data_IF_181248430270
#
_entry.id   IF_181248430270
#
_cell.length_a   1.000
_cell.length_b   1.000
_cell.length_c   1.000
_cell.angle_alpha   90.00
_cell.angle_beta   90.00
_cell.angle_gamma   90.00
#
_symmetry.space_group_name_H-M   'P 1'
#
loop_
_entity.id
_entity.type
_entity.pdbx_description
1 polymer ?
#
# COMPACT_ATOMS: atom_id res chain seq x y z
N UNK A 1 2.06 -23.35 -27.24
CA UNK A 1 2.06 -22.09 -26.12
C UNK A 1 2.55 -22.45 -24.95
N UNK A 2 3.62 -22.13 -24.69
CA UNK A 2 4.07 -22.26 -23.24
C UNK A 2 2.92 -21.65 -22.58
N UNK A 3 2.48 -21.94 -21.23
CA UNK A 3 1.79 -21.60 -20.08
C UNK A 3 2.60 -20.20 -19.67
N UNK A 4 3.79 -19.63 -20.26
CA UNK A 4 4.50 -18.81 -19.53
C UNK A 4 4.26 -17.48 -19.34
N UNK A 5 2.90 -16.86 -20.89
CA UNK A 5 2.08 -15.96 -20.86
C UNK A 5 1.03 -15.48 -21.14
N UNK A 6 0.17 -16.57 -19.95
CA UNK A 6 -1.12 -15.84 -19.53
C UNK A 6 -1.61 -14.62 -18.94
N UNK A 7 -0.65 -14.50 -18.41
CA UNK A 7 -0.67 -12.86 -17.81
C UNK A 7 0.11 -11.06 -18.15
N UNK A 8 0.73 -11.91 -19.53
CA UNK A 8 1.27 -10.54 -19.51
C UNK A 8 1.34 -9.97 -21.01
N UNK A 9 0.97 -8.61 -21.05
CA UNK A 9 1.03 -7.93 -22.14
C UNK A 9 2.34 -7.65 -22.92
N UNK A 10 2.55 -8.41 -24.58
CA UNK A 10 3.46 -8.50 -25.60
C UNK A 10 2.88 -7.26 -26.37
N UNK A 11 3.93 -7.03 -27.29
CA UNK A 11 3.61 -6.36 -28.70
C UNK A 11 2.49 -6.93 -29.73
N UNK A 12 2.45 -8.22 -29.31
CA UNK A 12 1.45 -9.09 -30.25
C UNK A 12 -0.32 -9.47 -29.53
N UNK A 13 0.24 -9.04 -28.06
CA UNK A 13 -1.10 -8.96 -27.91
C UNK A 13 -2.53 -8.71 -28.58
N UNK A 14 -3.72 -9.47 -28.53
CA UNK A 14 -4.93 -9.02 -29.24
C UNK A 14 -5.61 -8.48 -27.43
N UNK A 15 -6.67 -7.91 -27.89
CA UNK A 15 -7.84 -7.35 -27.31
C UNK A 15 -8.78 -8.13 -26.94
N UNK A 16 -8.93 -8.44 -25.92
CA UNK A 16 -10.20 -9.28 -25.33
C UNK A 16 -11.13 -8.86 -24.34
N UNK A 17 -12.15 -8.52 -25.13
CA UNK A 17 -13.40 -7.44 -23.83
C UNK A 17 -13.51 -8.48 -22.92
N UNK A 18 -13.22 -8.25 -22.06
CA UNK A 18 -13.31 -9.26 -20.65
C UNK A 18 -15.13 -8.76 -19.67
N UNK A 19 -15.52 -9.85 -19.46
CA UNK A 19 -17.34 -9.40 -19.03
C UNK A 19 -17.79 -8.56 -17.93
N UNK A 20 -16.22 -8.15 -17.51
CA UNK A 20 -15.90 -7.71 -15.83
C UNK A 20 -15.89 -6.43 -15.69
N UNK A 21 -15.54 -5.72 -16.92
CA UNK A 21 -15.52 -4.33 -17.16
C UNK A 21 -15.18 -3.53 -18.44
N UNK A 22 -15.72 -3.01 -19.58
CA UNK A 22 -15.35 -1.39 -19.76
C UNK A 22 -16.60 -0.88 -20.78
N UNK A 23 -17.98 -1.46 -20.74
CA UNK A 23 -19.10 -1.04 -21.36
C UNK A 23 -19.44 0.17 -20.57
N UNK A 24 -19.12 0.50 -19.80
CA UNK A 24 -19.98 1.46 -18.58
C UNK A 24 -18.97 2.75 -18.05
N UNK A 25 -18.00 2.69 -17.94
CA UNK A 25 -16.99 3.65 -17.75
C UNK A 25 -16.27 4.24 -18.65
N UNK A 26 -17.27 5.76 -19.23
CA UNK A 26 -17.03 6.76 -20.62
C UNK A 26 -15.05 7.32 -20.02
N UNK A 27 -14.41 6.86 -18.71
CA UNK A 27 -13.54 8.07 -18.72
C UNK A 27 -12.39 6.74 -19.54
N UNK A 28 -12.57 5.92 -18.99
CA UNK A 28 -11.33 4.60 -19.54
C UNK A 28 -11.65 4.75 -20.73
N UNK A 29 -12.94 4.28 -21.86
CA UNK A 29 -13.10 4.69 -23.14
C UNK A 29 -12.93 5.49 -23.87
N UNK A 30 -12.73 6.64 -23.40
CA UNK A 30 -12.56 8.36 -23.81
C UNK A 30 -10.98 8.33 -23.77
N UNK A 31 -10.38 7.83 -23.14
CA UNK A 31 -8.94 7.65 -22.74
C UNK A 31 -8.14 6.78 -23.99
N UNK A 32 -8.92 5.51 -24.01
CA UNK A 32 -8.44 4.43 -24.72
C UNK A 32 -8.62 5.08 -26.25
N UNK A 33 -10.08 5.88 -26.52
CA UNK A 33 -10.25 6.34 -27.97
C UNK A 33 -9.17 7.02 -28.50
N UNK A 34 -8.83 8.11 -27.61
CA UNK A 34 -7.48 9.30 -27.59
C UNK A 34 -6.13 8.90 -28.36
N UNK A 35 -5.92 7.40 -27.32
CA UNK A 35 -4.59 6.89 -27.58
C UNK A 35 -4.69 6.51 -28.84
N UNK A 36 -5.60 5.41 -29.24
CA UNK A 36 -5.67 4.54 -30.10
C UNK A 36 -5.65 5.02 -31.29
N UNK A 37 -6.54 5.70 -31.34
CA UNK A 37 -6.77 7.17 -32.50
C UNK A 37 -5.96 8.25 -32.79
N UNK A 38 -4.91 8.09 -32.11
CA UNK A 38 -4.11 8.91 -31.97
C UNK A 38 -4.63 10.61 -31.81
N UNK A 39 -5.63 11.31 -31.72
CA UNK A 39 -6.51 12.35 -31.05
C UNK A 39 -5.69 13.34 -30.21
N UNK A 40 -5.16 12.46 -29.65
CA UNK A 40 -3.73 13.47 -28.34
C UNK A 40 -2.85 14.09 -29.65
N UNK A 41 -2.61 14.05 -30.64
CA UNK A 41 -1.26 14.71 -31.56
C UNK A 41 -1.92 16.01 -31.54
N UNK A 42 -3.24 16.36 -31.71
CA UNK A 42 -3.92 17.85 -31.79
C UNK A 42 -3.66 18.89 -30.15
N UNK A 43 -3.72 17.95 -29.41
CA UNK A 43 -3.03 18.27 -27.92
C UNK A 43 -1.59 18.69 -27.45
N UNK A 44 -0.76 18.31 -28.57
CA UNK A 44 0.69 18.43 -27.99
C UNK A 44 1.04 20.00 -28.11
N UNK A 45 0.48 21.00 -28.92
CA UNK A 45 0.53 22.21 -28.87
C UNK A 45 -0.35 22.87 -27.77
N UNK A 46 -1.43 22.52 -27.33
CA UNK A 46 -2.67 23.23 -26.06
C UNK A 46 -1.74 23.49 -24.59
N UNK A 47 -2.01 24.79 -24.33
CA UNK A 47 -1.03 24.71 -22.85
C UNK A 47 -2.26 23.46 -21.91
N UNK A 48 -1.35 22.87 -20.55
CA UNK A 48 -1.61 22.13 -19.76
C UNK A 48 -2.73 23.34 -18.87
N UNK A 49 -2.54 24.40 -18.99
CA UNK A 49 -3.61 25.31 -18.25
C UNK A 49 -4.70 25.40 -18.85
N UNK A 50 -5.33 25.04 -19.98
CA UNK A 50 -6.44 24.70 -20.58
C UNK A 50 -6.98 23.85 -19.54
N UNK A 51 -6.87 22.61 -19.64
CA UNK A 51 -7.00 21.17 -18.63
C UNK A 51 -7.10 21.53 -17.57
N UNK A 52 -6.02 22.40 -16.69
CA UNK A 52 -6.09 22.56 -15.62
C UNK A 52 -7.35 23.98 -15.08
N UNK A 53 -7.81 24.88 -16.46
CA UNK A 53 -8.98 25.49 -15.67
C UNK A 53 -10.46 24.36 -16.41
N UNK A 54 -10.32 23.41 -17.13
CA UNK A 54 -11.57 22.61 -17.15
C UNK A 54 -11.51 21.56 -16.00
N UNK A 55 -10.33 21.23 -15.14
CA UNK A 55 -10.52 20.53 -13.98
C UNK A 55 -11.28 20.58 -12.84
N UNK A 56 -11.43 22.30 -13.35
CA UNK A 56 -12.05 23.34 -12.18
C UNK A 56 -13.87 23.11 -11.70
N UNK A 57 -14.53 23.06 -12.89
CA UNK A 57 -15.38 22.90 -13.11
C UNK A 57 -16.29 21.35 -12.95
N UNK A 58 -15.33 20.56 -13.47
CA UNK A 58 -15.68 18.93 -13.51
C UNK A 58 -15.23 18.58 -12.12
N UNK A 59 -14.08 18.72 -11.18
CA UNK A 59 -13.97 18.21 -10.02
C UNK A 59 -15.03 18.83 -8.86
N UNK A 60 -15.96 20.45 -9.17
CA UNK A 60 -16.58 20.42 -8.66
C UNK A 60 -18.04 19.46 -8.81
N UNK A 61 -18.78 18.90 -9.99
CA UNK A 61 -19.51 18.10 -10.35
C UNK A 61 -19.63 16.82 -9.32
N UNK A 62 -18.12 15.78 -9.43
CA UNK A 62 -17.90 14.98 -9.08
C UNK A 62 -17.17 15.13 -7.49
N UNK A 63 -17.07 16.26 -7.01
CA UNK A 63 -16.86 16.77 -5.21
C UNK A 63 -17.36 16.19 -4.31
N UNK A 64 -19.23 15.75 -3.94
CA UNK A 64 -19.76 15.60 -3.46
C UNK A 64 -19.26 14.69 -2.34
N UNK A 65 -19.29 13.57 -3.32
CA UNK A 65 -19.00 12.00 -2.44
C UNK A 65 -17.42 12.04 -1.77
N UNK A 66 -16.62 12.80 -2.61
CA UNK A 66 -15.14 12.84 -2.00
C UNK A 66 -14.90 13.41 -1.15
N UNK A 67 -15.71 14.46 -0.57
CA UNK A 67 -15.50 15.33 0.40
C UNK A 67 -15.50 14.94 1.97
N UNK A 68 -16.79 13.99 1.83
CA UNK A 68 -16.67 13.01 3.15
C UNK A 68 -15.48 12.13 3.30
N UNK A 69 -15.38 11.15 2.96
CA UNK A 69 -14.18 10.49 2.83
C UNK A 69 -12.67 10.74 2.90
N UNK A 70 -12.66 11.65 1.78
CA UNK A 70 -11.26 12.52 2.01
C UNK A 70 -11.04 13.31 3.46
N UNK A 71 -12.33 14.19 3.88
CA UNK A 71 -12.32 14.51 5.35
C UNK A 71 -11.97 13.58 6.16
N UNK A 72 -12.15 12.88 5.93
CA UNK A 72 -12.50 11.87 7.31
C UNK A 72 -10.45 11.27 7.09
N UNK A 73 -9.84 11.01 5.80
CA UNK A 73 -8.65 10.54 5.61
C UNK A 73 -7.33 11.31 6.16
N UNK A 74 -8.04 12.47 6.31
CA UNK A 74 -7.30 13.74 6.43
C UNK A 74 -7.08 13.88 8.35
N UNK A 75 -8.62 14.14 8.63
CA UNK A 75 -8.85 14.30 10.37
C UNK A 75 -8.17 13.00 11.18
N UNK A 76 -7.83 12.28 10.26
CA UNK A 76 -7.18 11.09 10.86
C UNK A 76 -5.95 11.00 10.58
N UNK A 77 -5.10 11.11 9.80
CA UNK A 77 -3.81 11.17 9.12
C UNK A 77 -2.95 12.56 9.56
N UNK A 78 -4.14 13.53 10.18
CA UNK A 78 -3.61 15.34 10.95
C UNK A 78 -3.56 15.13 12.04
N UNK A 79 -2.62 15.80 13.19
CA UNK A 79 -3.10 15.95 13.80
C UNK A 79 -4.29 17.12 14.33
N UNK A 80 -5.16 17.30 15.30
CA UNK A 80 -6.16 18.30 15.22
C UNK A 80 -5.55 19.98 15.30
N UNK A 81 -4.87 20.23 16.35
CA UNK A 81 -3.19 21.69 16.26
C UNK A 81 -3.35 21.59 14.63
N UNK A 82 -3.17 20.78 13.99
CA UNK A 82 -2.27 21.07 12.62
C UNK A 82 -3.88 21.47 11.74
N UNK A 83 -4.61 20.49 11.63
CA UNK A 83 -5.92 20.89 11.16
C UNK A 83 -6.96 21.98 11.35
N UNK A 84 -6.59 22.58 12.85
CA UNK A 84 -7.34 23.82 12.81
C UNK A 84 -6.79 25.08 12.02
N UNK A 85 -5.23 24.71 11.33
CA UNK A 85 -4.71 25.80 10.78
C UNK A 85 -4.97 25.79 8.84
N UNK A 86 -5.17 24.64 8.95
CA UNK A 86 -5.62 24.15 6.95
C UNK A 86 -7.29 24.47 7.18
N UNK A 87 -7.62 24.44 5.94
CA UNK A 87 -8.87 24.67 5.47
C UNK A 87 -8.87 23.17 4.41
N UNK A 88 -9.58 22.00 5.27
CA UNK A 88 -10.00 20.98 4.82
C UNK A 88 -10.55 21.00 3.24
N UNK A 89 -11.47 21.49 3.39
CA UNK A 89 -12.17 21.66 2.33
C UNK A 89 -11.50 21.99 0.67
N UNK A 90 -10.56 22.78 0.88
CA UNK A 90 -9.86 23.44 0.24
C UNK A 90 -8.77 22.37 -0.51
N UNK A 91 -8.03 21.60 0.76
CA UNK A 91 -7.19 20.73 0.36
C UNK A 91 -8.04 19.23 -0.34
N UNK A 92 -9.48 18.85 -0.01
CA UNK A 92 -9.77 18.17 -0.69
C UNK A 92 -10.26 18.44 -2.11
N UNK A 93 -10.74 19.86 -2.40
CA UNK A 93 -10.98 20.74 -3.27
C UNK A 93 -9.29 20.30 -4.56
N UNK A 94 -8.17 20.67 -4.02
CA UNK A 94 -6.91 20.38 -4.64
C UNK A 94 -7.08 18.97 -5.23
N UNK A 95 -7.19 17.73 -4.21
CA UNK A 95 -7.03 16.26 -4.81
C UNK A 95 -7.93 15.75 -5.50
N UNK A 96 -9.11 16.61 -5.23
CA UNK A 96 -10.31 16.42 -6.80
C UNK A 96 -9.61 16.80 -8.69
N UNK A 97 -9.32 18.00 -8.20
CA UNK A 97 -8.97 18.72 -9.02
C UNK A 97 -7.26 18.16 -9.85
N UNK A 98 -6.72 17.59 -8.97
CA UNK A 98 -5.56 16.99 -9.10
C UNK A 98 -5.71 15.75 -9.67
N UNK A 99 -6.33 15.13 -9.67
CA UNK A 99 -6.77 13.57 -9.94
C UNK A 99 -7.61 13.80 -11.30
N UNK A 100 -8.35 14.51 -11.43
CA UNK A 100 -8.80 14.97 -13.24
C UNK A 100 -7.31 15.57 -13.88
N UNK A 101 -6.58 16.42 -13.17
CA UNK A 101 -6.02 16.83 -14.44
C UNK A 101 -4.48 15.69 -14.31
N UNK A 102 -4.43 14.32 -13.35
CA UNK A 102 -3.79 13.41 -13.81
C UNK A 102 -4.47 12.63 -15.15
N UNK A 103 -5.55 12.31 -14.78
CA UNK A 103 -6.47 11.98 -16.01
C UNK A 103 -5.87 12.32 -17.26
N UNK A 104 -6.19 13.37 -16.92
CA UNK A 104 -6.08 14.41 -18.65
C UNK A 104 -4.46 14.45 -19.10
N UNK A 105 -3.67 14.48 -18.36
CA UNK A 105 -2.04 14.05 -18.34
C UNK A 105 -2.11 12.67 -18.69
N UNK A 106 -2.74 11.63 -18.56
CA UNK A 106 -2.34 10.72 -18.85
C UNK A 106 -3.03 9.69 -20.23
N UNK A 107 -4.09 10.67 -20.44
CA UNK A 107 -5.13 10.42 -21.64
C UNK A 107 -4.73 11.04 -22.82
N UNK A 108 -3.94 12.48 -22.30
CA UNK A 108 -3.43 13.03 -23.54
C UNK A 108 -2.30 13.46 -23.92
N UNK A 109 -1.26 13.61 -22.85
CA UNK A 109 0.30 14.30 -22.99
C UNK A 109 1.16 12.63 -22.52
N UNK A 110 0.59 11.44 -22.00
CA UNK A 110 1.68 10.49 -21.56
C UNK A 110 2.29 9.88 -22.73
N UNK A 111 1.38 9.52 -24.17
CA UNK A 111 1.71 8.97 -25.07
C UNK A 111 1.98 10.10 -26.11
N UNK A 112 2.42 11.06 -25.82
CA UNK A 112 3.55 12.01 -26.71
C UNK A 112 4.49 12.55 -26.30
N UNK A 113 5.22 11.28 -24.78
CA UNK A 113 6.31 11.95 -24.43
C UNK A 113 7.35 10.82 -25.20
N UNK A 114 8.47 11.01 -25.60
CA UNK A 114 9.31 10.62 -26.34
C UNK A 114 10.90 10.91 -26.19
N UNK A 115 11.87 10.23 -26.46
CA UNK A 115 13.43 10.73 -26.33
C UNK A 115 13.47 12.77 -26.81
N UNK A 116 12.75 13.12 -27.92
CA UNK A 116 13.19 14.77 -28.07
C UNK A 116 12.17 15.41 -26.81
N UNK A 117 11.46 14.94 -25.76
CA UNK A 117 11.16 15.96 -24.86
C UNK A 117 10.49 15.52 -23.30
N UNK A 118 12.28 14.86 -23.26
CA UNK A 118 12.72 14.21 -22.07
C UNK A 118 12.27 15.49 -20.71
N UNK A 119 12.60 16.74 -20.76
CA UNK A 119 12.06 17.43 -19.91
C UNK A 119 11.23 17.67 -19.31
N UNK A 120 9.90 16.52 -19.55
CA UNK A 120 8.95 16.28 -18.44
C UNK A 120 9.70 16.10 -17.35
N UNK A 121 10.48 15.57 -17.30
CA UNK A 121 11.30 14.64 -16.18
C UNK A 121 12.50 15.36 -15.48
N UNK A 122 12.60 16.77 -14.85
CA UNK A 122 13.67 17.05 -14.39
C UNK A 122 13.40 17.86 -13.22
N UNK A 123 14.13 17.25 -12.07
CA UNK A 123 15.29 16.87 -11.67
C UNK A 123 14.85 14.83 -11.68
N UNK A 124 15.94 13.89 -12.16
CA UNK A 124 15.86 13.09 -11.36
C UNK A 124 17.44 12.56 -10.54
N UNK A 125 16.52 12.48 -9.45
CA UNK A 125 17.59 12.21 -8.23
C UNK A 125 17.81 10.76 -7.74
N UNK A 126 19.15 10.50 -7.67
CA UNK A 126 19.51 9.42 -6.93
C UNK A 126 19.37 7.78 -7.95
N UNK A 127 19.63 8.13 -9.28
CA UNK A 127 19.66 7.24 -10.39
C UNK A 127 20.93 6.07 -9.80
N UNK A 128 22.20 6.80 -9.78
CA UNK A 128 22.89 6.06 -9.34
C UNK A 128 22.34 4.81 -8.38
N UNK A 129 21.88 4.98 -7.18
CA UNK A 129 21.46 3.94 -6.64
C UNK A 129 20.33 2.66 -7.60
N UNK A 130 19.57 3.15 -8.38
CA UNK A 130 19.07 2.03 -9.40
C UNK A 130 20.03 1.77 -10.25
N UNK A 131 21.52 1.97 -10.71
CA UNK A 131 22.16 1.53 -11.73
C UNK A 131 23.37 1.18 -10.88
N UNK A 132 23.57 0.78 -9.22
CA UNK A 132 24.37 0.01 -8.64
C UNK A 132 23.74 -1.39 -8.61
N UNK A 133 22.50 -1.15 -8.33
CA UNK A 133 21.07 -2.59 -8.26
C UNK A 133 21.14 -3.10 -9.54
N UNK A 134 21.15 -2.75 -10.85
CA UNK A 134 21.17 -3.38 -11.53
C UNK A 134 22.71 -3.74 -12.17
N UNK A 135 23.50 -3.39 -11.84
CA UNK A 135 25.39 -4.03 -12.02
C UNK A 135 25.32 -5.18 -11.51
N UNK A 136 24.14 -5.33 -10.40
CA UNK A 136 24.19 -6.77 -9.57
C UNK A 136 24.01 -8.07 -10.45
N UNK A 137 23.09 -7.56 -11.32
CA UNK A 137 22.15 -8.66 -12.39
C UNK A 137 20.89 -9.57 -11.55
N UNK A 138 20.72 -9.10 -10.63
CA UNK A 138 19.78 -10.06 -9.99
C UNK A 138 18.63 -9.46 -10.17
N UNK A 139 18.11 -8.29 -10.97
CA UNK A 139 16.88 -7.50 -11.09
C UNK A 139 16.57 -6.79 -9.92
N UNK A 140 15.43 -5.73 -10.34
CA UNK A 140 15.48 -4.55 -9.22
C UNK A 140 13.87 -4.54 -8.79
N UNK A 141 13.78 -4.87 -7.91
CA UNK A 141 12.58 -4.22 -7.11
C UNK A 141 12.25 -3.14 -6.66
N UNK A 142 10.96 -2.01 -7.21
CA UNK A 142 11.20 -0.75 -7.24
C UNK A 142 9.86 -0.52 -6.76
N UNK A 143 9.66 -0.30 -5.41
CA UNK A 143 8.84 0.08 -4.23
C UNK A 143 8.33 1.36 -4.77
N UNK A 144 7.24 1.91 -5.35
CA UNK A 144 6.49 2.72 -5.20
C UNK A 144 5.11 3.62 -4.78
N UNK A 145 4.85 4.71 -4.37
CA UNK A 145 3.40 5.12 -3.80
C UNK A 145 2.84 5.82 -4.87
N UNK A 146 1.32 5.76 -4.92
CA UNK A 146 0.82 6.66 -6.21
C UNK A 146 0.74 8.14 -5.50
N UNK A 147 1.54 8.41 -5.83
CA UNK A 147 1.86 10.16 -5.42
C UNK A 147 2.17 10.63 -6.54
N UNK A 148 1.65 12.17 -6.79
CA UNK A 148 2.45 12.46 -7.73
C UNK A 148 1.90 11.94 -9.15
N UNK A 149 2.07 12.18 -10.83
CA UNK A 149 2.17 11.16 -11.19
C UNK A 149 3.18 10.10 -11.34
N UNK A 150 2.93 9.05 -10.96
CA UNK A 150 3.65 8.17 -10.35
C UNK A 150 3.89 7.14 -11.46
N UNK A 151 3.55 7.79 -13.17
CA UNK A 151 3.83 6.78 -13.91
C UNK A 151 5.30 7.84 -14.58
N UNK A 152 6.10 8.64 -14.31
CA UNK A 152 7.07 9.41 -14.42
C UNK A 152 8.17 8.35 -14.20
N UNK A 153 8.60 7.79 -13.21
CA UNK A 153 9.17 7.22 -12.84
C UNK A 153 10.04 5.90 -13.93
N UNK A 154 9.03 5.45 -14.35
CA UNK A 154 8.63 3.66 -15.32
C UNK A 154 9.11 4.90 -16.98
N UNK A 155 8.53 6.22 -17.26
CA UNK A 155 9.17 6.82 -18.39
C UNK A 155 10.42 7.16 -18.32
N UNK A 156 10.87 7.53 -17.62
CA UNK A 156 12.34 7.85 -16.93
C UNK A 156 13.30 7.25 -17.06
N UNK A 157 13.34 5.51 -17.68
CA UNK A 157 13.97 4.81 -17.68
C UNK A 157 13.72 4.14 -18.91
N UNK A 158 12.94 4.14 -19.54
CA UNK A 158 12.43 3.98 -20.96
C UNK A 158 13.60 4.61 -22.06
N UNK A 159 14.32 5.47 -21.89
CA UNK A 159 14.96 6.34 -22.94
C UNK A 159 16.31 6.47 -22.17
N UNK A 160 17.02 5.25 -21.02
CA UNK A 160 17.85 5.18 -20.51
C UNK A 160 18.45 3.65 -20.78
N UNK A 161 20.18 3.76 -20.91
CA UNK A 161 21.23 3.15 -20.74
C UNK A 161 22.03 2.97 -19.57
N UNK A 162 22.06 1.94 -18.79
CA UNK A 162 23.16 1.62 -18.20
C UNK A 162 23.96 0.89 -18.27
N UNK A 163 25.45 0.91 -18.09
CA UNK A 163 26.52 0.22 -18.34
C UNK A 163 26.53 -0.79 -17.00
N UNK A 164 26.62 -2.22 -18.15
CA UNK A 164 27.00 -3.17 -17.10
C UNK A 164 27.68 -3.88 -17.69
N UNK A 165 28.68 -4.55 -17.01
CA UNK A 165 30.16 -5.41 -17.16
C UNK A 165 30.60 -4.63 -18.97
N UNK A 166 30.78 -3.26 -18.67
CA UNK A 166 31.47 -2.95 -19.89
C UNK A 166 30.50 -2.43 -21.38
N UNK A 167 29.39 -3.08 -20.78
CA UNK A 167 28.58 -2.93 -21.83
C UNK A 167 27.25 -2.15 -21.48
N UNK A 168 27.15 -0.86 -23.23
CA UNK A 168 25.56 -0.23 -22.40
C UNK A 168 24.57 -1.13 -23.29
N UNK A 169 23.70 -1.13 -22.05
CA UNK A 169 22.18 -1.69 -22.24
C UNK A 169 21.50 -1.20 -21.87
N UNK A 170 19.90 -0.92 -22.31
CA UNK A 170 18.93 -0.05 -22.00
C UNK A 170 18.27 -1.21 -20.80
N UNK A 171 17.53 -0.03 -20.18
CA UNK A 171 16.77 -0.62 -18.40
C UNK A 171 15.83 -0.99 -19.07
N UNK A 172 15.35 -2.41 -18.94
CA UNK A 172 14.50 -3.21 -19.25
C UNK A 172 13.08 -2.78 -17.61
N UNK A 173 12.16 -2.96 -17.90
CA UNK A 173 11.09 -2.38 -16.99
C UNK A 173 9.92 -3.52 -17.50
N UNK A 174 9.60 -4.07 -15.93
CA UNK A 174 8.19 -4.74 -15.96
C UNK A 174 7.25 -4.11 -14.83
N UNK A 175 6.16 -3.73 -15.07
CA UNK A 175 5.06 -3.18 -14.30
C UNK A 175 3.80 -4.01 -14.16
N UNK A 176 3.45 -4.16 -12.57
CA UNK A 176 2.20 -4.53 -12.41
C UNK A 176 0.74 -3.71 -12.66
N UNK A 177 0.27 -3.70 -13.39
CA UNK A 177 -1.47 -3.39 -13.59
C UNK A 177 -2.44 -4.35 -13.19
N UNK A 178 -3.47 -3.53 -13.13
CA UNK A 178 -5.04 -4.42 -12.94
C UNK A 178 -5.80 -3.99 -14.49
N UNK A 179 -6.43 -4.96 -14.79
CA UNK A 179 -7.21 -5.38 -16.17
C UNK A 179 -7.73 -3.92 -16.44
N UNK A 180 -8.48 -2.95 -15.34
CA UNK A 180 -8.82 -1.72 -15.82
C UNK A 180 -7.31 -0.62 -16.44
N UNK A 181 -6.87 -0.58 -16.02
CA UNK A 181 -5.32 0.40 -15.68
C UNK A 181 -5.19 -0.44 -17.14
N UNK A 182 -4.91 -1.31 -17.22
CA UNK A 182 -4.06 -1.98 -18.83
C UNK A 182 -4.98 -1.12 -19.93
N UNK A 183 -6.22 -0.99 -19.91
CA UNK A 183 -6.93 -0.73 -20.97
C UNK A 183 -6.19 0.82 -21.32
N UNK A 184 -6.26 1.92 -20.43
CA UNK A 184 -5.27 3.15 -19.95
C UNK A 184 -4.16 2.97 -20.90
N UNK A 185 -3.08 1.91 -20.79
CA UNK A 185 -1.74 1.76 -21.18
C UNK A 185 -1.10 1.07 -22.35
N UNK A 186 -2.25 0.25 -22.63
CA UNK A 186 -1.82 -1.05 -24.09
C UNK A 186 -1.17 -0.51 -25.29
N UNK A 187 -2.27 0.68 -25.62
CA UNK A 187 -1.21 1.49 -26.93
C UNK A 187 -0.19 1.59 -26.23
N UNK A 188 0.41 2.47 -25.29
CA UNK A 188 1.58 2.79 -25.10
C UNK A 188 2.84 2.27 -24.80
N UNK A 189 2.17 1.11 -24.28
CA UNK A 189 2.85 -0.79 -24.08
C UNK A 189 3.67 -0.94 -25.27
N UNK A 190 2.77 -0.98 -26.66
CA UNK A 190 2.74 -1.62 -28.06
C UNK A 190 4.52 -0.40 -28.46
N UNK A 191 4.73 0.64 -28.11
CA UNK A 191 5.22 1.60 -28.81
C UNK A 191 6.39 1.29 -28.17
N UNK A 192 6.97 0.98 -26.56
CA UNK A 192 7.70 0.63 -25.73
C UNK A 192 8.63 -0.66 -25.73
N UNK A 193 9.56 -0.75 -26.49
CA UNK A 193 9.89 -2.08 -26.54
C UNK A 193 10.92 -2.77 -25.38
N UNK A 194 10.87 -2.23 -24.47
CA UNK A 194 11.37 -2.36 -23.02
C UNK A 194 10.58 -2.10 -22.04
N UNK A 195 9.49 -2.35 -22.33
CA UNK A 195 7.94 -2.40 -21.30
C UNK A 195 7.32 -3.65 -21.30
N UNK A 196 7.33 -4.29 -19.97
CA UNK A 196 6.47 -5.33 -20.50
C UNK A 196 5.50 -5.06 -18.82
N UNK A 197 3.87 -5.05 -19.52
CA UNK A 197 2.77 -5.03 -18.45
C UNK A 197 2.48 -6.41 -17.73
N UNK A 198 2.58 -6.73 -16.41
CA UNK A 198 2.12 -7.83 -15.92
C UNK A 198 0.55 -7.03 -15.72
N UNK A 199 -0.75 -8.11 -15.88
CA UNK A 199 -1.77 -8.07 -15.76
C UNK A 199 -2.21 -8.76 -14.64
N UNK A 200 -2.60 -8.29 -13.75
CA UNK A 200 -2.60 -8.96 -12.28
C UNK A 200 -4.53 -8.58 -11.72
N UNK A 201 -5.20 -9.19 -11.24
CA UNK A 201 -6.12 -9.47 -9.98
C UNK A 201 -5.74 -9.82 -9.01
N UNK A 202 -4.79 -10.68 -9.02
CA UNK A 202 -4.36 -11.49 -7.66
C UNK A 202 -2.54 -11.70 -7.60
N UNK A 203 -1.97 -11.34 -6.45
CA UNK A 203 -0.41 -11.46 -6.61
C UNK A 203 0.18 -12.77 -6.50
N UNK A 204 -1.02 -13.35 -6.34
CA UNK A 204 -0.33 -15.05 -5.75
C UNK A 204 0.16 -15.51 -7.42
N UNK A 205 -0.92 -15.08 -8.51
CA UNK A 205 -0.99 -15.52 -9.91
C UNK A 205 0.06 -15.38 -10.60
N UNK A 206 0.68 -14.16 -10.17
CA UNK A 206 1.90 -13.45 -10.91
C UNK A 206 3.28 -13.50 -10.44
N UNK A 207 3.41 -14.33 -9.53
CA UNK A 207 4.96 -14.38 -8.57
C UNK A 207 5.45 -14.99 -9.44
N UNK A 208 5.36 -16.35 -10.35
CA UNK A 208 6.11 -16.70 -11.31
C UNK A 208 6.79 -15.74 -12.47
N UNK A 209 5.87 -14.96 -13.01
CA UNK A 209 6.08 -13.87 -14.25
C UNK A 209 7.06 -13.14 -12.89
N UNK A 210 6.71 -12.57 -12.21
CA UNK A 210 7.16 -11.53 -12.19
C UNK A 210 8.98 -12.05 -11.35
N UNK A 211 9.14 -13.39 -11.54
CA UNK A 211 10.33 -14.05 -10.71
C UNK A 211 11.05 -14.09 -12.10
N UNK A 212 10.69 -14.80 -13.14
CA UNK A 212 10.83 -14.93 -14.56
C UNK A 212 11.58 -13.41 -15.36
N UNK A 213 10.73 -12.18 -14.93
CA UNK A 213 11.72 -10.51 -15.37
C UNK A 213 12.86 -10.64 -14.31
N UNK A 214 12.41 -10.56 -12.97
CA UNK A 214 13.75 -10.35 -12.46
C UNK A 214 15.01 -11.58 -12.55
N UNK A 215 14.68 -12.32 -12.86
CA UNK A 215 15.54 -13.15 -13.67
C UNK A 215 16.58 -12.87 -14.78
N UNK A 216 15.91 -11.71 -15.45
CA UNK A 216 16.29 -11.54 -16.53
C UNK A 216 16.96 -9.94 -16.44
N UNK A 217 17.34 -9.22 -14.77
CA UNK A 217 17.41 -8.38 -14.82
C UNK A 217 16.64 -7.14 -14.82
N UNK A 218 15.25 -7.32 -14.98
CA UNK A 218 14.70 -6.28 -15.17
C UNK A 218 14.54 -5.52 -13.70
N UNK A 219 14.19 -4.23 -14.12
CA UNK A 219 13.49 -3.29 -13.35
C UNK A 219 11.57 -3.70 -13.20
N UNK A 220 11.61 -4.23 -11.60
CA UNK A 220 9.77 -4.51 -11.34
C UNK A 220 9.28 -3.61 -10.76
N UNK A 221 7.99 -2.82 -11.37
CA UNK A 221 7.51 -1.67 -10.24
C UNK A 221 6.68 -2.42 -9.74
N UNK A 222 6.03 -2.06 -8.28
CA UNK A 222 4.94 -2.50 -7.09
C UNK A 222 4.79 -1.48 -6.37
N UNK A 223 3.35 -0.69 -6.49
CA UNK A 223 2.75 0.22 -5.67
C UNK A 223 2.62 -0.64 -3.53
N UNK A 224 3.29 -0.13 -3.05
CA UNK A 224 3.65 -0.41 -1.49
C UNK A 224 2.36 0.00 -0.71
N UNK A 225 1.81 1.19 -1.49
CA UNK A 225 0.61 1.42 -0.54
C UNK A 225 -1.27 0.82 -1.26
N UNK A 226 -1.03 -0.04 -2.11
CA UNK A 226 -2.24 -1.07 -2.71
C UNK A 226 -2.54 -2.26 -2.11
N UNK A 227 -2.83 -1.67 -0.50
CA UNK A 227 -3.20 -2.75 0.24
C UNK A 227 -4.49 -3.66 0.23
N UNK A 228 -4.31 -5.00 0.58
CA UNK A 228 -5.46 -5.81 0.52
C UNK A 228 -5.58 -6.46 2.14
N UNK A 229 -6.97 -6.21 2.82
CA UNK A 229 -6.98 -6.55 4.15
C UNK A 229 -6.35 -7.49 4.58
N UNK A 230 -6.03 -8.54 4.15
CA UNK A 230 -5.57 -9.94 4.42
C UNK A 230 -4.34 -10.10 4.51
N UNK A 231 -3.48 -8.72 4.24
CA UNK A 231 -1.92 -8.74 3.88
C UNK A 231 -1.25 -8.32 5.72
N UNK A 232 -0.06 -9.28 5.73
CA UNK A 232 0.65 -9.13 7.04
C UNK A 232 0.40 -7.00 7.20
N UNK A 233 0.22 -6.80 8.66
CA UNK A 233 0.25 -5.26 9.44
C UNK A 233 1.47 -4.90 9.34
N UNK A 234 1.71 -3.79 9.05
CA UNK A 234 3.15 -3.24 9.71
C UNK A 234 2.72 -1.93 10.13
N UNK A 235 3.74 -1.24 11.30
CA UNK A 235 3.64 0.42 11.47
C UNK A 235 3.85 1.31 10.23
N UNK A 236 2.90 2.07 10.33
CA UNK A 236 2.72 2.82 8.63
C UNK A 236 4.05 4.27 9.00
N UNK A 237 4.19 4.77 10.06
CA UNK A 237 5.47 5.15 10.52
C UNK A 237 6.01 4.30 11.59
N UNK A 238 7.03 3.39 12.39
CA UNK A 238 7.42 3.27 13.95
C UNK A 238 7.95 4.19 13.77
N UNK A 239 8.07 4.24 15.49
CA UNK A 239 8.53 5.50 16.41
C UNK A 239 7.80 6.94 16.70
N UNK A 240 6.42 7.10 15.57
CA UNK A 240 5.80 8.03 15.70
C UNK A 240 4.73 8.09 16.40
N UNK A 241 4.77 8.58 17.90
CA UNK A 241 3.80 9.38 18.54
C UNK A 241 2.25 9.08 17.61
N UNK A 242 2.11 9.72 16.71
CA UNK A 242 0.78 9.99 16.09
C UNK A 242 0.88 8.87 14.93
N UNK A 243 2.17 8.78 14.25
CA UNK A 243 2.13 7.40 12.95
C UNK A 243 1.66 6.52 13.28
N UNK A 244 2.15 6.28 14.60
CA UNK A 244 2.75 4.55 14.55
C UNK A 244 0.93 3.19 14.84
N UNK A 245 0.33 3.30 13.77
CA UNK A 245 -0.63 2.40 13.51
C UNK A 245 -0.33 1.40 12.85
N UNK A 246 -0.87 0.85 12.45
CA UNK A 246 -1.04 -0.19 11.58
C UNK A 246 -1.73 0.07 10.31
N UNK A 247 -0.95 -0.65 9.10
CA UNK A 247 -1.71 -0.92 7.61
C UNK A 247 -1.19 -2.05 7.14
N UNK A 248 -2.08 -2.42 6.38
CA UNK A 248 -1.71 -3.64 5.56
C UNK A 248 -0.89 -3.61 4.39
N UNK A 249 -0.01 -4.42 4.40
CA UNK A 249 1.47 -3.99 3.27
C UNK A 249 1.55 -5.29 2.06
N UNK A 250 1.71 -5.26 1.12
CA UNK A 250 2.12 -6.33 0.03
C UNK A 250 3.58 -6.73 0.42
N UNK A 251 2.97 -8.22 0.47
CA UNK A 251 4.68 -8.90 0.84
C UNK A 251 5.33 -9.84 -0.50
N UNK A 252 4.61 -9.45 -1.50
CA UNK A 252 5.57 -9.77 -2.81
C UNK A 252 6.85 -8.90 -2.92
N UNK A 253 7.01 -8.24 -2.50
CA UNK A 253 8.42 -7.62 -2.61
C UNK A 253 9.15 -8.09 -1.40
N UNK A 254 8.71 -8.03 -0.10
CA UNK A 254 9.55 -8.44 1.03
C UNK A 254 9.94 -10.11 0.41
N UNK A 255 9.08 -11.06 -0.21
CA UNK A 255 9.19 -12.56 -0.56
C UNK A 255 9.92 -12.33 -1.74
N UNK A 256 10.43 -12.01 -2.73
CA UNK A 256 11.29 -11.75 -3.84
C UNK A 256 12.23 -11.47 -3.46
N UNK A 257 12.66 -10.38 -2.43
CA UNK A 257 13.90 -9.57 -1.93
C UNK A 257 14.55 -11.38 -1.36
N UNK A 258 13.59 -11.69 -0.18
CA UNK A 258 14.00 -12.57 0.75
C UNK A 258 14.40 -14.38 0.19
N UNK A 259 14.10 -14.46 -1.30
CA UNK A 259 13.96 -15.65 -2.00
C UNK A 259 14.67 -15.72 -3.22
N UNK A 260 15.02 -14.30 -3.32
CA UNK A 260 16.20 -13.87 -5.16
C UNK A 260 17.23 -13.48 -4.62
N UNK A 261 17.41 -12.38 -3.40
CA UNK A 261 18.29 -11.69 -3.20
C UNK A 261 18.22 -10.46 -3.97
N UNK A 262 17.11 -10.07 -4.37
CA UNK A 262 16.96 -9.05 -5.97
C UNK A 262 17.14 -7.66 -4.88
N UNK A 263 17.89 -6.40 -4.59
CA UNK A 263 17.18 -5.55 -4.19
C UNK A 263 16.73 -4.41 -4.32
N UNK A 264 16.16 -3.82 -3.30
CA UNK A 264 14.54 -2.98 -3.35
C UNK A 264 15.22 -1.56 -3.48
N UNK A 265 14.49 -0.96 -4.37
CA UNK A 265 15.40 0.64 -4.55
C UNK A 265 13.90 1.16 -4.63
N UNK A 266 13.50 2.00 -3.24
CA UNK A 266 12.62 2.54 -3.83
C UNK A 266 12.58 4.06 -4.59
N UNK A 267 10.66 3.97 -4.81
CA UNK A 267 10.77 5.19 -5.66
C UNK A 267 9.80 6.50 -5.14
N UNK A 268 10.01 7.30 -5.39
CA UNK A 268 9.33 8.38 -4.82
C UNK A 268 8.74 9.75 -6.43
N UNK A 269 7.79 10.30 -5.93
CA UNK A 269 7.23 11.50 -7.35
C UNK A 269 6.63 12.22 -6.51
N UNK A 270 7.24 13.43 -7.38
CA UNK A 270 6.26 14.70 -6.73
C UNK A 270 6.51 16.11 -7.58
N UNK A 271 5.49 16.48 -7.89
CA UNK A 271 6.08 18.08 -9.03
C UNK A 271 6.29 18.97 -8.22
N UNK A 272 7.12 19.89 -9.14
CA UNK A 272 7.71 21.05 -9.29
C UNK A 272 7.10 22.10 -9.22
N UNK A 273 6.77 22.36 -10.57
CA UNK A 273 5.75 23.60 -10.94
C UNK A 273 4.30 22.78 -10.87
N UNK A 274 4.26 21.78 -11.75
CA UNK A 274 2.98 20.89 -12.77
C UNK A 274 3.28 19.77 -12.26
N UNK A 275 1.90 19.39 -12.85
CA UNK A 275 1.84 17.49 -13.03
C UNK A 275 2.84 17.06 -14.24
N UNK A 276 3.25 17.97 -15.21
CA UNK A 276 4.14 17.89 -16.25
C UNK A 276 5.55 17.31 -15.73
N UNK A 277 5.79 18.19 -14.56
CA UNK A 277 7.13 18.53 -14.45
C UNK A 277 7.57 18.02 -12.67
N UNK A 278 7.77 16.19 -12.65
CA UNK A 278 7.71 15.77 -11.50
C UNK A 278 9.54 15.67 -10.91
N UNK A 279 9.88 16.32 -10.00
CA UNK A 279 11.24 15.01 -9.62
C UNK A 279 10.94 14.02 -9.24
N UNK A 280 11.86 12.80 -9.77
CA UNK A 280 11.91 11.38 -9.85
C UNK A 280 12.62 11.36 -8.88
N UNK A 281 12.70 10.51 -7.77
CA UNK A 281 13.77 10.37 -6.86
C UNK A 281 14.12 9.37 -6.51
N UNK A 282 14.81 7.99 -7.08
CA UNK A 282 15.43 6.62 -6.57
C UNK A 282 16.35 7.18 -5.38
N UNK A 283 15.78 6.35 -4.10
CA UNK A 283 15.89 6.23 -2.84
C UNK A 283 17.13 5.15 -2.66
N UNK A 284 17.78 5.49 -1.55
CA UNK A 284 19.23 4.32 -1.45
C UNK A 284 18.25 2.61 -0.62
N UNK A 285 19.01 2.06 -1.63
CA UNK A 285 18.64 0.29 -1.38
C UNK A 285 18.23 0.15 0.64
N UNK A 286 17.04 -0.46 0.02
CA UNK A 286 16.60 -0.86 1.72
C UNK A 286 17.13 -2.47 1.58
N UNK A 287 18.02 -2.79 2.23
CA UNK A 287 18.70 -3.73 3.01
C UNK A 287 18.99 -3.49 4.18
N UNK A 288 18.12 -4.52 5.21
CA UNK A 288 19.00 -4.66 6.55
C UNK A 288 20.12 -5.47 6.85
N UNK A 289 20.87 -5.95 5.93
CA UNK A 289 21.98 -6.70 6.00
C UNK A 289 23.19 -5.49 6.31
N UNK A 290 22.68 -4.55 5.58
CA UNK A 290 23.99 -2.94 5.36
C UNK A 290 23.22 -1.55 5.57
N UNK A 291 22.08 -1.70 6.32
CA UNK A 291 21.61 -0.15 6.78
C UNK A 291 22.39 -0.19 7.89
N UNK A 292 23.19 1.31 8.37
CA UNK A 292 23.18 1.91 9.45
C UNK A 292 22.20 1.82 10.24
N UNK A 293 22.71 1.30 11.34
CA UNK A 293 21.84 0.97 12.93
C UNK A 293 22.42 2.29 13.95
N UNK A 294 23.36 2.35 13.94
CA UNK A 294 23.20 3.09 14.83
C UNK A 294 22.90 4.25 15.20
N UNK A 295 21.92 5.40 14.34
CA UNK A 295 20.99 6.18 14.47
C UNK A 295 19.32 5.56 14.99
N UNK A 296 19.43 4.63 15.09
CA UNK A 296 17.87 3.52 15.61
C UNK A 296 17.75 3.11 17.23
N UNK A 297 16.86 3.28 17.17
CA UNK A 297 16.58 3.17 18.40
C UNK A 297 16.71 1.53 19.00
N UNK A 298 16.94 0.85 20.12
CA UNK A 298 17.69 -0.25 20.20
C UNK A 298 16.61 -1.24 19.83
N UNK A 299 15.59 -1.09 19.81
CA UNK A 299 14.13 -2.16 19.56
C UNK A 299 14.65 -2.31 18.31
N UNK A 300 14.67 -1.34 16.84
CA UNK A 300 14.74 -1.58 15.99
C UNK A 300 16.22 -1.88 15.69
N UNK A 301 17.43 -1.64 16.06
CA UNK A 301 18.51 -2.48 15.94
C UNK A 301 18.84 -3.47 16.18
N UNK A 302 17.98 -3.99 17.46
CA UNK A 302 18.06 -5.57 18.28
C UNK A 302 17.12 -6.20 17.15
N UNK A 303 15.85 -5.85 16.45
CA UNK A 303 15.41 -6.41 15.46
C UNK A 303 16.37 -6.70 14.04
N UNK A 304 17.27 -5.41 13.56
CA UNK A 304 17.87 -5.78 12.67
C UNK A 304 19.29 -6.88 12.64
N UNK A 305 19.99 -6.60 14.23
CA UNK A 305 20.45 -7.56 14.51
C UNK A 305 20.19 -9.07 14.56
N UNK A 306 19.38 -9.37 14.87
CA UNK A 306 18.77 -10.65 14.53
C UNK A 306 18.30 -10.89 13.39
N UNK A 307 17.92 -10.16 12.10
CA UNK A 307 17.80 -10.07 10.84
C UNK A 307 18.93 -10.66 10.42
N UNK A 308 20.05 -9.88 10.73
CA UNK A 308 21.56 -10.73 10.35
C UNK A 308 22.16 -11.88 10.55
N UNK A 309 21.76 -12.12 11.92
CA UNK A 309 22.39 -13.64 12.87
C UNK A 309 20.97 -14.69 12.24
N UNK A 310 20.27 -14.18 11.36
CA UNK A 310 18.73 -15.26 11.00
C UNK A 310 18.03 -15.57 11.31
N UNK A 311 17.44 -15.32 12.83
CA UNK A 311 17.23 -15.82 13.81
C UNK A 311 15.51 -15.24 13.92
N UNK A 312 15.52 -14.09 13.11
CA UNK A 312 13.80 -13.69 13.04
C UNK A 312 13.18 -14.73 12.33
N UNK A 313 11.93 -14.98 12.62
CA UNK A 313 10.91 -15.92 11.69
C UNK A 313 10.40 -15.02 10.54
N UNK A 314 10.18 -15.75 9.71
CA UNK A 314 9.33 -15.72 8.14
C UNK A 314 8.26 -14.40 8.19
N UNK A 315 7.91 -14.41 9.75
CA UNK A 315 6.17 -13.17 9.86
C UNK A 315 7.50 -11.96 10.45
N UNK A 316 8.10 -11.90 10.54
CA UNK A 316 9.30 -10.81 11.12
C UNK A 316 10.34 -10.61 9.81
N UNK A 317 11.14 -11.44 9.33
CA UNK A 317 11.86 -10.94 8.63
C UNK A 317 10.94 -9.93 7.86
N UNK A 318 9.89 -10.33 7.25
CA UNK A 318 8.84 -9.55 5.95
C UNK A 318 8.39 -8.80 6.75
N UNK A 319 7.71 -8.57 8.16
CA UNK A 319 7.83 -7.48 8.68
C UNK A 319 8.78 -6.32 8.76
N UNK A 320 10.24 -6.94 9.40
CA UNK A 320 10.82 -5.67 9.05
C UNK A 320 11.16 -4.77 7.88
N UNK A 321 11.19 -5.91 6.80
CA UNK A 321 11.03 -5.40 5.10
C UNK A 321 10.54 -4.22 5.21
N UNK A 322 9.09 -5.15 5.01
CA UNK A 322 8.10 -4.00 4.85
C UNK A 322 7.83 -2.90 5.87
N UNK A 323 8.47 -2.60 7.17
CA UNK A 323 8.06 -1.25 8.09
C UNK A 323 9.95 -0.43 7.18
N UNK A 324 10.45 -1.00 6.88
CA UNK A 324 11.37 -0.14 6.49
C UNK A 324 11.59 0.41 4.91
N UNK A 325 10.69 -0.20 3.99
CA UNK A 325 9.89 0.22 2.78
C UNK A 325 9.17 1.22 3.64
N UNK A 326 8.08 1.27 4.00
CA UNK A 326 7.00 2.26 4.75
C UNK A 326 7.52 3.36 5.26
N UNK A 327 9.04 3.29 6.01
CA UNK A 327 9.60 4.44 6.74
C UNK A 327 10.40 5.53 5.60
N UNK A 328 10.57 4.93 4.61
CA UNK A 328 10.99 5.64 3.35
C UNK A 328 10.40 6.13 2.24
N UNK A 329 9.17 5.24 2.34
CA UNK A 329 7.99 6.11 1.60
C UNK A 329 6.88 6.54 1.87
N UNK A 330 6.29 6.10 3.10
CA UNK A 330 5.12 6.90 3.81
C UNK A 330 5.13 8.16 4.47
N UNK A 331 6.46 8.43 4.29
CA UNK A 331 6.97 10.36 4.95
C UNK A 331 6.63 11.16 3.85
N UNK A 332 6.69 10.72 2.57
CA UNK A 332 6.25 11.36 1.33
C UNK A 332 4.15 11.52 1.36
N UNK A 333 4.05 10.47 1.76
CA UNK A 333 2.23 10.85 1.51
C UNK A 333 2.25 11.75 2.55
N UNK A 334 2.90 12.15 3.55
CA UNK A 334 2.56 13.29 4.57
C UNK A 334 2.75 14.18 4.27
N UNK A 335 3.96 14.24 3.39
CA UNK A 335 3.86 15.75 3.19
C UNK A 335 3.64 16.15 1.79
N UNK A 336 2.97 15.24 1.44
CA UNK A 336 1.97 15.83 0.16
C UNK A 336 0.69 14.97 0.01
N UNK A 337 -0.11 15.57 1.07
CA UNK A 337 -1.25 14.91 0.98
C UNK A 337 -2.29 15.17 -0.42
N UNK A 338 -2.64 15.81 -0.38
CA UNK A 338 -3.39 16.15 -1.86
C UNK A 338 -2.83 15.21 -3.42
N UNK A 339 -1.50 14.93 -3.28
CA UNK A 339 -0.81 14.33 -4.00
C UNK A 339 -1.30 12.71 -4.23
N UNK A 340 -1.70 12.34 -2.94
CA UNK A 340 -1.53 10.97 -2.86
C UNK A 340 -3.07 9.89 -3.04
N UNK A 341 -3.16 9.29 -4.33
CA UNK A 341 -4.15 9.22 -5.54
C UNK A 341 -5.03 7.58 -4.13
N UNK A 342 -3.92 7.48 -3.27
CA UNK A 342 -4.65 6.30 -2.03
C UNK A 342 -5.38 6.79 -1.14
N UNK A 343 -5.39 8.08 -0.78
CA UNK A 343 -5.94 8.77 0.33
C UNK A 343 -7.82 8.36 0.50
N UNK A 344 -8.36 7.83 -0.80
CA UNK A 344 -9.51 8.12 -1.06
C UNK A 344 -9.91 6.79 -0.74
N UNK A 345 -9.26 5.79 -0.98
CA UNK A 345 -9.51 4.48 -0.58
C UNK A 345 -9.17 4.07 0.54
N UNK A 346 -8.13 4.88 1.43
CA UNK A 346 -7.69 4.63 2.49
C UNK A 346 -8.04 3.66 3.77
N UNK A 347 -9.26 4.08 3.91
CA UNK A 347 -9.72 3.21 4.92
C UNK A 347 -10.63 2.25 4.36
N UNK A 348 -11.24 2.20 3.35
CA UNK A 348 -11.63 0.72 2.65
C UNK A 348 -10.46 -0.19 2.89
N UNK A 349 -9.38 -0.11 2.47
CA UNK A 349 -8.41 -1.10 2.29
C UNK A 349 -7.48 -1.12 3.38
N UNK A 350 -7.46 -0.57 4.26
CA UNK A 350 -7.14 -0.52 5.55
C UNK A 350 -7.91 -1.13 6.58
N UNK A 351 -9.23 -1.33 6.37
CA UNK A 351 -10.12 -1.88 7.49
C UNK A 351 -9.99 -2.79 8.03
N UNK A 352 -10.40 -3.35 9.13
CA UNK A 352 -10.63 -4.12 10.54
C UNK A 352 -11.40 -4.32 10.91
N UNK A 353 -12.09 -4.99 11.27
CA UNK A 353 -13.10 -5.63 12.52
C UNK A 353 -13.43 -6.85 12.67
N UNK A 354 -13.98 -6.90 14.23
CA UNK A 354 -13.96 -7.79 15.19
C UNK A 354 -15.99 -8.02 14.98
N UNK A 355 -16.50 -8.56 13.50
CA UNK A 355 -17.91 -9.04 13.62
C UNK A 355 -18.48 -9.78 14.11
N UNK A 356 -19.68 -9.26 15.15
CA UNK A 356 -20.61 -9.95 16.24
C UNK A 356 -21.90 -10.27 14.82
N UNK A 357 -22.06 -12.01 14.79
CA UNK A 357 -23.08 -11.99 13.72
C UNK A 357 -23.97 -12.80 14.75
N UNK A 358 -25.10 -12.59 15.02
CA UNK A 358 -26.29 -13.47 15.64
C UNK A 358 -25.71 -13.65 16.83
N UNK A 359 -24.49 -12.20 17.91
CA UNK A 359 -24.60 -13.00 19.01
C UNK A 359 -25.43 -12.65 20.11
N UNK A 360 -25.43 -13.60 20.86
CA UNK A 360 -26.74 -13.95 22.00
C UNK A 360 -26.00 -13.57 22.95
N UNK A 361 -24.89 -14.62 23.39
CA UNK A 361 -24.28 -14.02 24.43
C UNK A 361 -23.21 -13.35 25.09
N UNK A 362 -22.39 -12.96 26.04
CA UNK A 362 -21.36 -12.49 26.25
C UNK A 362 -20.07 -13.45 26.49
N UNK A 363 -20.43 -14.92 26.41
CA UNK A 363 -19.37 -15.73 26.75
C UNK A 363 -19.18 -15.88 24.79
N UNK A 364 -20.13 -15.77 23.91
CA UNK A 364 -19.96 -15.50 22.75
C UNK A 364 -19.15 -14.50 21.99
N UNK A 365 -20.04 -13.58 22.89
CA UNK A 365 -18.92 -12.41 22.56
C UNK A 365 -17.55 -12.37 22.94
N UNK A 366 -17.50 -12.97 23.77
CA UNK A 366 -15.57 -12.66 24.10
C UNK A 366 -15.07 -13.80 23.69
N UNK A 367 -15.39 -15.22 22.77
CA UNK A 367 -14.87 -16.35 22.16
C UNK A 367 -13.99 -15.57 21.02
N UNK A 368 -15.36 -15.09 19.88
CA UNK A 368 -15.15 -14.24 19.03
C UNK A 368 -14.01 -13.31 19.27
N UNK A 369 -14.08 -12.53 20.28
CA UNK A 369 -13.38 -11.02 20.31
C UNK A 369 -11.69 -11.50 20.31
N UNK A 370 -11.73 -12.70 21.35
CA UNK A 370 -10.16 -13.42 21.79
C UNK A 370 -9.65 -13.93 20.54
N UNK A 371 -10.72 -15.01 19.80
CA UNK A 371 -10.75 -15.73 18.47
C UNK A 371 -9.46 -14.43 17.75
N UNK A 372 -10.36 -13.64 17.70
CA UNK A 372 -10.10 -12.55 16.39
C UNK A 372 -8.38 -11.21 16.65
N UNK A 373 -8.40 -11.46 18.46
CA UNK A 373 -7.15 -10.72 18.98
C UNK A 373 -6.13 -11.87 18.03
N UNK A 374 -6.30 -13.29 18.40
CA UNK A 374 -5.21 -14.03 18.13
C UNK A 374 -4.72 -13.85 16.51
N UNK A 375 -5.81 -13.68 15.55
CA UNK A 375 -5.79 -13.43 14.43
C UNK A 375 -5.01 -12.18 13.95
N UNK A 376 -5.21 -11.51 15.00
CA UNK A 376 -4.56 -9.78 14.88
C UNK A 376 -3.26 -9.98 15.00
N UNK A 377 -2.82 -10.57 16.21
CA UNK A 377 -1.45 -11.12 16.22
C UNK A 377 -0.62 -11.92 15.38
N UNK A 378 -1.27 -12.80 15.05
CA UNK A 378 -0.56 -13.58 13.57
C UNK A 378 -0.51 -12.85 12.44
N UNK A 379 -1.54 -11.53 12.04
CA UNK A 379 -1.42 -11.06 10.55
C UNK A 379 -0.73 -9.47 10.84
N UNK A 380 -0.05 -9.43 11.81
CA UNK A 380 0.86 -8.26 12.14
C UNK A 380 2.04 -8.18 12.79
N UNK A 381 2.78 -7.44 12.64
CA UNK A 381 4.06 -7.45 12.63
C UNK A 381 4.39 -5.61 13.65
N UNK A 382 5.18 -5.86 14.59
CA UNK A 382 5.77 -4.50 15.87
C UNK A 382 7.41 -5.27 16.18
N UNK A 383 7.84 -4.08 15.73
CA UNK A 383 9.33 -4.32 16.25
C UNK A 383 9.59 -4.50 17.85
N UNK A 384 9.95 -5.68 18.38
CA UNK A 384 10.03 -5.83 20.05
C UNK A 384 8.74 -6.52 20.36
N UNK A 385 7.19 -6.73 19.73
CA UNK A 385 6.21 -7.41 20.23
C UNK A 385 6.37 -8.71 20.67
N UNK A 386 6.21 -9.18 22.08
CA UNK A 386 6.41 -10.56 22.48
C UNK A 386 5.39 -11.40 21.93
N UNK A 387 5.25 -11.74 20.63
CA UNK A 387 4.11 -12.35 19.97
C UNK A 387 3.68 -13.70 20.31
N UNK A 388 5.29 -14.43 20.60
CA UNK A 388 4.90 -15.95 21.46
C UNK A 388 3.58 -16.15 22.87
N UNK A 389 4.60 -15.11 23.30
CA UNK A 389 4.07 -15.02 25.17
C UNK A 389 2.34 -13.91 24.49
N UNK A 390 1.95 -13.25 23.96
CA UNK A 390 1.38 -12.92 23.68
C UNK A 390 -0.14 -13.82 22.99
N UNK A 391 0.43 -14.65 22.35
CA UNK A 391 -0.36 -16.08 21.26
C UNK A 391 -0.77 -17.20 22.57
N UNK A 392 0.11 -17.33 23.63
CA UNK A 392 0.48 -18.22 24.26
C UNK A 392 -0.46 -17.77 25.27
N UNK A 393 -0.56 -16.44 26.00
CA UNK A 393 -1.82 -16.00 27.27
C UNK A 393 -3.10 -16.23 26.44
N UNK A 394 -3.44 -15.93 25.04
CA UNK A 394 -4.87 -15.83 24.65
C UNK A 394 -5.28 -17.12 24.24
N UNK A 395 -4.49 -18.12 24.27
CA UNK A 395 -4.67 -20.09 23.83
C UNK A 395 -5.25 -20.30 24.99
N UNK A 396 -4.12 -20.12 26.26
CA UNK A 396 -4.74 -20.15 27.56
C UNK A 396 -6.26 -19.68 28.20
N UNK A 397 -6.19 -18.53 27.31
CA UNK A 397 -7.72 -17.77 28.08
C UNK A 397 -8.69 -18.42 26.77
N UNK A 398 -8.42 -18.73 25.49
CA UNK A 398 -9.39 -19.72 25.15
C UNK A 398 -10.12 -21.11 25.46
N UNK A 399 -8.74 -22.16 26.31
CA UNK A 399 -9.14 -23.09 26.50
C UNK A 399 -9.77 -22.75 28.13
N UNK A 400 -9.56 -21.93 28.55
CA UNK A 400 -10.59 -21.87 30.00
C UNK A 400 -12.17 -21.20 29.75
N UNK A 401 -12.03 -21.14 28.08
CA UNK A 401 -13.59 -20.11 28.16
C UNK A 401 -14.20 -21.10 27.44
N UNK A 402 -13.73 -22.49 26.76
CA UNK A 402 -14.27 -23.94 26.09
C UNK A 402 -15.14 -24.46 27.41
N UNK A 403 -14.64 -24.06 28.68
CA UNK A 403 -15.49 -24.67 29.47
C UNK A 403 -16.22 -24.43 30.28
N UNK A 404 -16.54 -23.10 29.82
CA UNK A 404 -18.03 -22.52 30.17
C UNK A 404 -19.11 -23.06 29.16
N UNK A 405 -20.08 -23.54 29.65
CA UNK A 405 -21.28 -23.52 29.19
C UNK A 405 -22.01 -22.42 29.37
N UNK A 406 -23.20 -22.13 27.72
CA UNK A 406 -23.62 -20.83 28.10
C UNK A 406 -25.13 -20.65 28.85
N UNK A 407 -25.01 -20.07 29.85
CA UNK A 407 -26.36 -19.36 30.93
C UNK A 407 -27.09 -18.20 30.22
N UNK A 408 -28.48 -19.12 30.25
CA UNK A 408 -29.54 -18.07 29.84
C UNK A 408 -29.39 -16.70 30.52
N UNK A 409 -28.78 -16.31 31.40
CA UNK A 409 -28.76 -15.27 32.05
C UNK A 409 -27.49 -14.42 31.27
N UNK A 410 -26.39 -14.89 30.72
CA UNK A 410 -25.44 -14.36 30.30
C UNK A 410 -25.52 -13.75 28.82
N UNK A 411 -27.22 -13.77 28.49
CA UNK A 411 -27.77 -12.37 27.15
C UNK A 411 -27.20 -11.27 27.34
N UNK A 412 -26.59 -10.61 26.22
CA UNK A 412 -25.97 -10.01 25.84
C UNK A 412 -26.76 -9.03 24.94
N UNK A 413 -26.93 -7.94 24.71
CA UNK A 413 -27.68 -6.83 23.76
C UNK A 413 -26.51 -6.29 22.96
N UNK A 414 -25.91 -6.09 21.99
CA UNK A 414 -25.21 -5.70 21.25
C UNK A 414 -25.62 -3.96 20.32
N UNK A 415 -24.77 -3.23 20.98
CA UNK A 415 -25.80 -2.08 20.51
C UNK A 415 -25.11 -1.76 18.89
N UNK A 416 -23.58 -2.28 18.86
CA UNK A 416 -23.08 -2.63 17.84
C UNK A 416 -22.77 -3.49 17.09
N UNK A 417 -22.73 -4.27 16.10
CA UNK A 417 -22.50 -5.53 15.65
C UNK A 417 -21.04 -5.69 15.11
N UNK A 418 -20.16 -4.80 15.79
CA UNK A 418 -18.77 -5.10 15.57
C UNK A 418 -17.81 -3.87 16.44
N UNK A 419 -16.63 -3.97 16.68
CA UNK A 419 -15.67 -3.45 17.30
C UNK A 419 -14.97 -3.11 15.82
N UNK A 420 -14.81 -1.91 15.44
CA UNK A 420 -13.92 -0.84 14.67
C UNK A 420 -12.14 -1.65 15.51
N UNK A 421 -11.16 -2.00 14.59
CA UNK A 421 -10.09 -1.97 15.34
C UNK A 421 -9.02 -1.51 13.88
N UNK A 422 -9.15 -1.12 12.86
CA UNK A 422 -8.70 -0.94 11.72
C UNK A 422 -7.72 0.69 12.34
N UNK A 423 -6.42 0.46 11.63
CA UNK A 423 -5.72 1.82 12.02
C UNK A 423 -5.37 1.87 13.78
N UNK A 424 -4.77 0.85 14.41
CA UNK A 424 -4.89 0.55 15.51
C UNK A 424 -3.25 0.17 15.42
N UNK A 425 -2.19 0.25 16.89
CA UNK A 425 -0.84 -0.75 17.01
C UNK A 425 -1.64 -1.46 18.40
N UNK A 426 -1.04 -2.82 18.21
CA UNK A 426 -1.40 -3.80 18.67
C UNK A 426 -1.86 -3.23 20.77
N UNK A 427 -1.08 -2.04 21.20
CA UNK A 427 -1.41 -1.92 22.73
C UNK A 427 -2.76 -1.30 22.67
N UNK A 428 -3.27 0.11 21.11
CA UNK A 428 -4.69 -0.11 21.46
C UNK A 428 -5.41 -0.73 20.81
N UNK A 429 -5.32 -1.44 19.73
CA UNK A 429 -6.66 -2.74 19.86
C UNK A 429 -6.95 -3.25 21.07
N UNK A 430 -6.29 -3.68 21.84
CA UNK A 430 -6.02 -4.78 23.24
C UNK A 430 -6.58 -3.65 24.03
N UNK A 431 -6.62 -2.84 24.36
CA UNK A 431 -7.38 -1.35 25.58
C UNK A 431 -8.73 -1.13 24.86
N UNK A 432 -8.81 -1.54 23.61
CA UNK A 432 -10.10 -1.11 23.16
C UNK A 432 -11.12 -2.34 23.25
N UNK A 433 -10.66 -3.16 22.62
CA UNK A 433 -11.14 -4.63 22.77
C UNK A 433 -11.41 -5.47 24.13
N UNK A 434 -10.66 -5.17 25.14
CA UNK A 434 -10.55 -5.18 26.35
C UNK A 434 -11.72 -3.98 27.12
N UNK A 435 -11.55 -3.13 26.85
CA UNK A 435 -12.61 -1.83 27.66
C UNK A 435 -14.14 -2.26 27.33
N UNK A 436 -13.98 -2.43 26.08
CA UNK A 436 -15.51 -2.85 25.15
C UNK A 436 -15.93 -4.21 26.11
N UNK A 437 -15.16 -5.52 26.06
CA UNK A 437 -15.66 -6.67 26.95
C UNK A 437 -15.95 -6.09 28.24
N UNK A 438 -15.12 -5.24 29.01
CA UNK A 438 -15.32 -5.28 30.70
C UNK A 438 -16.96 -4.33 30.47
N UNK A 439 -16.91 -4.05 29.53
CA UNK A 439 -18.27 -3.06 29.80
C UNK A 439 -19.67 -3.57 29.64
N UNK A 440 -19.27 -4.85 29.07
CA UNK A 440 -20.81 -5.92 28.83
C UNK A 440 -20.74 -6.73 29.54
N UNK A 441 -20.04 -6.88 30.94
CA UNK A 441 -19.80 -7.97 31.55
C UNK A 441 -21.07 -7.37 32.73
N UNK A 442 -21.80 -8.17 33.09
CA UNK A 442 -23.44 -8.14 33.60
C UNK A 442 -23.01 -8.73 35.32
N UNK A 443 -23.52 -8.35 36.35
CA UNK A 443 -23.42 -9.29 37.65
C UNK A 443 -23.62 -10.48 37.96
N UNK A 444 -23.97 -11.32 36.57
CA UNK A 444 -23.98 -13.37 36.47
C UNK A 444 -22.83 -13.42 35.96
N UNK A 445 -22.02 -13.01 35.02
CA UNK A 445 -21.12 -12.85 34.73
C UNK A 445 -19.72 -13.00 35.42
N UNK A 446 -19.60 -11.24 36.08
CA UNK A 446 -18.83 -11.46 37.23
C UNK A 446 -18.72 -11.91 38.67
N UNK A 447 -20.22 -12.77 38.91
CA UNK A 447 -19.86 -13.59 39.89
C UNK A 447 -19.39 -14.90 39.65
N UNK A 448 -20.21 -15.09 38.50
CA UNK A 448 -20.39 -17.17 38.07
C UNK A 448 -18.16 -17.22 37.60
N UNK A 449 -18.14 -15.87 36.94
CA UNK A 449 -17.31 -16.38 35.95
C UNK A 449 -15.70 -15.27 36.56
N UNK A 450 -15.96 -14.78 37.47
CA UNK A 450 -14.74 -14.01 38.21
C UNK A 450 -13.49 -14.08 38.18
N UNK A 451 -13.03 -14.85 37.33
CA UNK A 451 -11.31 -14.85 36.45
C UNK A 451 -11.46 -14.05 35.21
N UNK A 452 -12.51 -14.23 34.27
CA UNK A 452 -12.61 -13.25 33.12
C UNK A 452 -11.84 -11.76 33.57
N UNK A 453 -12.47 -11.15 33.91
CA UNK A 453 -11.75 -9.78 34.80
C UNK A 453 -10.17 -9.69 34.64
N UNK A 454 -9.98 -10.42 35.72
CA UNK A 454 -8.41 -10.89 36.14
C UNK A 454 -7.49 -10.89 34.66
N UNK A 455 -8.21 -12.05 33.76
CA UNK A 455 -7.28 -11.98 32.61
C UNK A 455 -7.58 -11.32 31.02
N UNK A 456 -8.74 -10.54 31.27
CA UNK A 456 -8.88 -9.28 30.00
C UNK A 456 -7.91 -8.47 30.60
N UNK A 457 -7.68 -7.94 31.81
CA UNK A 457 -6.65 -7.45 32.46
C UNK A 457 -5.33 -7.49 32.24
N UNK A 458 -4.83 -8.78 32.38
CA UNK A 458 -3.22 -9.33 32.19
C UNK A 458 -3.04 -8.63 31.02
N UNK A 459 -4.04 -9.15 29.87
CA UNK A 459 -3.77 -8.82 28.91
C UNK A 459 -3.20 -7.37 28.19
N UNK A 460 -3.85 -6.48 29.08
CA UNK A 460 -2.72 -5.16 28.88
C UNK A 460 -1.46 -5.18 29.13
N UNK A 461 -1.38 -6.16 30.34
CA UNK A 461 0.33 -6.03 30.30
C UNK A 461 1.62 -6.62 29.64
N UNK A 462 0.95 -6.82 28.50
CA UNK A 462 1.71 -6.86 27.50
C UNK A 462 2.17 -6.15 26.14
N UNK A 463 1.76 -5.00 26.84
CA UNK A 463 2.44 -4.12 26.25
C UNK A 463 2.81 -3.43 26.64
#
# INVERSE_FOLDING_TARGET
MDEKTKNGLDQKSVIKPTDTFPDNNIVYRVAHFIQKYRVNRFFQYVPFTIFRALSVPIGFQHAVNGHSQLSKTWKFLYPPKFLEKINLKRWTNSFIRYNIQLYFDQALYLSLRNSKNKDFFHPVVGLNHLEKAIRQKKGVLIPLIHLGEYLHPLYTLFHRNVNVAENSQKIFVAALSSKENEFLFREEIKKIDNLSAIITTDFKSVQKTVQFYLKKNYCVFLAQDYYAKKQLRVPFLYNSKFYNFLTPCPQMLTNLHLNLGCPIIPVTTYPRQNLKFSVVKFLPEINPMTVDISNEDQTLQKEIMKFRDGTLTKKQKYGLLSLLINRKLNYYLLQYPYLWQGAFLFFDRTQLRIKFKNVKSYIQMLKISISKLVLFIQNSYEPGRKDEVILNTLKTFIADLEEIKEDPRDIVTLKNSYIEISCLNGKKVFNKVVKILLTYQNSHIKQNHSFISPRLKSLLKLF
#
